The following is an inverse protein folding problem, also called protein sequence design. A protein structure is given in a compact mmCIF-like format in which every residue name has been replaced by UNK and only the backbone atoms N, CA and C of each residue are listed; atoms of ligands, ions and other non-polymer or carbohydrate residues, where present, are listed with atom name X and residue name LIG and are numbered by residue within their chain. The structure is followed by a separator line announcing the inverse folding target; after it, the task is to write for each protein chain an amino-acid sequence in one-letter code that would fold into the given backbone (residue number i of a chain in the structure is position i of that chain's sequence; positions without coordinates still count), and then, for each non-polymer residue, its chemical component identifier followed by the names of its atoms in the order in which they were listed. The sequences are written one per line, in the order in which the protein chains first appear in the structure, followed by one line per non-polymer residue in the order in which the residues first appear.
data_IF_517644577216
#
_entry.id   IF_517644577216
#
_cell.length_a   1.000
_cell.length_b   1.000
_cell.length_c   1.000
_cell.angle_alpha   90.00
_cell.angle_beta   90.00
_cell.angle_gamma   90.00
#
_symmetry.space_group_name_H-M   'P 1'
#
loop_
_entity.id
_entity.type
_entity.pdbx_description
1 polymer ?
#
# COMPACT_ATOMS: atom_id res chain seq x y z
N UNK A 1 26.50 -13.68 21.87
CA UNK A 1 26.06 -13.50 20.14
C UNK A 1 25.97 -12.05 20.74
N UNK A 2 25.95 -11.70 19.05
CA UNK A 2 25.73 -10.62 18.26
C UNK A 2 24.34 -10.07 18.62
N UNK A 3 23.92 -8.95 19.30
CA UNK A 3 22.40 -8.32 19.18
C UNK A 3 21.84 -8.75 17.63
N UNK A 4 20.27 -8.94 17.47
CA UNK A 4 19.44 -9.34 16.25
C UNK A 4 18.85 -7.61 16.04
N UNK A 5 19.01 -7.16 15.04
CA UNK A 5 18.20 -6.05 14.61
C UNK A 5 17.58 -6.28 13.14
N UNK A 6 16.11 -5.55 13.72
CA UNK A 6 14.77 -5.93 12.68
C UNK A 6 14.37 -4.35 12.41
N UNK A 7 14.34 -4.57 11.11
CA UNK A 7 14.07 -3.11 10.19
C UNK A 7 12.31 -3.25 10.13
N UNK A 8 11.23 -2.44 11.13
CA UNK A 8 9.98 -2.54 10.99
C UNK A 8 9.44 -0.81 9.72
N UNK A 9 9.12 -1.41 9.05
CA UNK A 9 8.41 -0.17 7.75
C UNK A 9 6.41 -0.23 8.39
N UNK A 10 6.17 0.83 8.77
CA UNK A 10 4.78 1.11 8.24
C UNK A 10 4.36 2.51 7.71
N UNK A 11 3.86 1.99 6.24
CA UNK A 11 3.60 2.86 4.85
C UNK A 11 2.12 3.12 4.79
N UNK A 12 1.75 5.01 6.47
CA UNK A 12 0.11 4.63 6.47
C UNK A 12 0.12 5.97 5.24
N UNK A 13 -0.90 6.69 5.32
CA UNK A 13 -1.93 7.85 4.22
C UNK A 13 -0.79 8.93 4.69
N UNK A 14 -0.37 9.22 5.68
CA UNK A 14 -0.41 10.35 5.70
C UNK A 14 1.69 10.97 5.28
N UNK A 15 2.19 9.40 5.65
CA UNK A 15 3.75 9.18 6.12
C UNK A 15 4.31 7.86 5.89
N UNK A 16 5.10 7.72 5.64
CA UNK A 16 6.09 6.35 6.25
C UNK A 16 6.70 6.73 7.30
N UNK A 17 6.58 5.35 8.22
CA UNK A 17 7.47 5.91 10.04
C UNK A 17 7.92 4.03 9.48
N UNK A 18 9.62 4.10 10.22
CA UNK A 18 10.46 2.78 10.50
C UNK A 18 11.08 3.14 11.57
N UNK A 19 10.91 1.64 12.43
CA UNK A 19 11.91 1.53 13.76
C UNK A 19 12.71 0.34 13.41
N UNK A 20 14.35 0.32 14.10
CA UNK A 20 14.81 -0.37 14.22
C UNK A 20 14.75 -1.24 15.67
N UNK A 21 14.33 -2.52 15.78
CA UNK A 21 13.93 -3.39 16.63
C UNK A 21 14.86 -4.13 17.09
N UNK A 22 15.76 -4.28 18.49
CA UNK A 22 16.91 -5.26 19.03
C UNK A 22 15.72 -6.17 19.30
N UNK A 23 16.26 -7.36 19.10
CA UNK A 23 15.32 -8.78 19.79
C UNK A 23 15.74 -9.02 20.86
N UNK A 24 17.19 -9.19 21.66
CA UNK A 24 18.19 -9.34 22.72
C UNK A 24 17.39 -8.57 23.74
N UNK A 25 17.27 -7.37 23.78
CA UNK A 25 17.00 -6.08 24.78
C UNK A 25 15.35 -5.85 24.66
N UNK A 26 14.76 -5.98 23.46
CA UNK A 26 12.95 -5.47 23.05
C UNK A 26 13.16 -4.25 23.05
N UNK A 27 14.07 -3.29 22.78
CA UNK A 27 13.95 -2.04 22.43
C UNK A 27 13.90 -1.62 21.05
N UNK A 28 13.62 -0.19 21.29
CA UNK A 28 13.58 0.47 19.42
C UNK A 28 15.13 1.36 20.06
N UNK A 29 16.25 1.13 18.67
CA UNK A 29 17.39 1.73 18.38
C UNK A 29 16.96 3.01 17.78
N UNK A 30 16.26 2.86 16.95
CA UNK A 30 16.60 4.36 15.72
C UNK A 30 15.40 4.13 15.34
N UNK A 31 14.61 5.54 15.18
CA UNK A 31 13.19 5.88 14.44
C UNK A 31 13.26 6.43 13.50
N UNK A 32 12.69 6.56 12.55
CA UNK A 32 12.36 7.94 11.27
C UNK A 32 11.06 7.65 10.60
N UNK A 33 10.78 8.79 9.92
CA UNK A 33 9.26 9.34 9.64
C UNK A 33 10.30 10.21 8.47
N UNK A 34 9.05 9.80 7.39
CA UNK A 34 8.65 10.91 6.16
C UNK A 34 7.33 10.75 5.76
N UNK A 35 7.26 12.03 5.66
CA UNK A 35 5.98 12.64 5.04
C UNK A 35 5.39 12.11 3.28
N UNK A 36 3.78 11.87 3.39
CA UNK A 36 3.48 11.54 2.10
C UNK A 36 2.58 13.09 1.34
N UNK A 37 3.13 13.14 0.16
CA UNK A 37 1.85 13.88 -0.52
C UNK A 37 0.31 13.01 -1.17
N UNK A 38 -0.63 13.84 -0.87
CA UNK A 38 -2.27 13.40 -1.51
C UNK A 38 -2.54 14.19 -2.65
N UNK A 39 -3.12 13.64 -3.59
CA UNK A 39 -4.02 14.07 -5.01
C UNK A 39 -5.62 13.78 -4.13
N UNK A 40 -5.74 14.88 -4.01
CA UNK A 40 -7.14 14.88 -3.73
C UNK A 40 -8.26 16.32 -5.02
N UNK A 41 -9.53 15.83 -4.35
CA UNK A 41 -10.43 16.85 -5.17
C UNK A 41 -11.96 16.59 -4.48
N UNK A 42 -12.65 17.14 -4.50
CA UNK A 42 -13.82 18.04 -4.18
C UNK A 42 -14.59 16.61 -4.50
N UNK A 43 -14.80 15.56 -5.32
CA UNK A 43 -15.70 14.73 -5.87
C UNK A 43 -15.15 13.29 -4.96
N UNK A 44 -14.47 13.54 -4.29
CA UNK A 44 -13.86 12.36 -3.17
C UNK A 44 -12.80 11.30 -3.75
N UNK A 45 -11.69 11.96 -4.87
CA UNK A 45 -11.03 11.68 -5.09
C UNK A 45 -9.88 11.50 -3.93
N UNK A 46 -9.07 10.29 -3.41
CA UNK A 46 -7.60 10.61 -2.52
C UNK A 46 -6.91 9.35 -3.09
N UNK A 47 -5.62 9.77 -3.97
CA UNK A 47 -4.98 8.96 -4.70
C UNK A 47 -3.52 9.71 -4.33
N UNK A 48 -2.61 8.54 -4.32
CA UNK A 48 -1.09 8.91 -4.04
C UNK A 48 -0.17 8.13 -5.39
N UNK A 49 0.55 9.05 -5.79
CA UNK A 49 2.02 8.16 -6.16
C UNK A 49 2.49 7.36 -5.64
N UNK A 50 2.76 5.47 -6.16
CA UNK A 50 3.69 4.20 -5.37
C UNK A 50 4.82 5.10 -5.15
N UNK A 51 5.31 5.55 -6.47
CA UNK A 51 6.68 6.05 -5.95
C UNK A 51 7.49 7.06 -4.77
N UNK A 52 6.27 7.85 -4.44
CA UNK A 52 6.10 8.86 -2.96
C UNK A 52 6.49 7.55 -2.13
N UNK A 53 5.79 6.65 -1.94
CA UNK A 53 5.98 5.65 -1.27
C UNK A 53 7.56 4.71 -0.74
N UNK A 54 8.26 4.87 -2.07
CA UNK A 54 9.10 4.32 -2.28
C UNK A 54 10.43 5.53 -1.83
N UNK A 55 10.12 6.08 -2.62
CA UNK A 55 11.14 7.28 -2.15
C UNK A 55 11.01 7.83 -0.82
N UNK A 56 9.98 7.79 0.37
CA UNK A 56 9.57 7.71 1.84
C UNK A 56 10.54 6.64 2.02
N UNK A 57 10.57 5.27 2.01
CA UNK A 57 10.84 4.16 2.54
C UNK A 57 12.55 3.85 2.29
N UNK A 58 12.75 4.67 1.17
CA UNK A 58 14.63 4.63 1.19
C UNK A 58 15.09 5.90 1.97
N UNK A 59 14.24 6.98 2.35
CA UNK A 59 14.73 7.91 2.91
C UNK A 59 14.46 7.29 4.48
N UNK A 60 13.73 6.46 4.92
CA UNK A 60 13.51 6.29 6.32
C UNK A 60 14.63 4.91 6.79
N UNK A 61 14.67 3.95 5.52
CA UNK A 61 15.85 2.86 5.98
C UNK A 61 17.32 3.96 5.73
N UNK A 62 17.83 5.07 5.14
CA UNK A 62 18.82 5.66 4.63
C UNK A 62 18.82 6.55 6.81
N UNK A 63 18.43 6.85 6.60
CA UNK A 63 17.64 7.78 8.50
C UNK A 63 18.22 6.35 9.67
N UNK A 64 17.84 5.57 9.50
CA UNK A 64 17.76 4.40 10.05
C UNK A 64 19.42 3.85 10.45
N UNK A 65 19.74 3.23 9.23
CA UNK A 65 20.77 2.83 8.92
C UNK A 65 22.18 3.89 9.09
N UNK A 66 21.64 5.22 9.29
CA UNK A 66 22.50 6.21 9.38
C UNK A 66 22.70 6.77 10.61
N UNK A 67 21.97 6.08 11.77
CA UNK A 67 21.84 6.54 13.78
C UNK A 67 22.87 5.80 13.80
N UNK A 68 23.98 6.08 14.54
CA UNK A 68 25.36 5.80 15.16
C UNK A 68 25.13 4.41 15.90
N UNK A 69 24.02 3.98 16.54
CA UNK A 69 23.32 3.19 17.42
C UNK A 69 23.17 1.67 16.33
N UNK A 70 23.16 1.63 15.59
CA UNK A 70 22.65 0.56 14.27
C UNK A 70 23.57 0.34 13.61
N UNK A 71 24.02 -0.96 13.81
CA UNK A 71 25.37 -1.76 12.89
C UNK A 71 24.43 -2.27 11.77
N UNK A 72 24.77 -2.22 10.56
CA UNK A 72 24.58 -2.63 9.05
C UNK A 72 24.00 -4.07 9.52
N UNK A 73 25.20 -4.55 9.90
CA UNK A 73 25.68 -6.08 9.75
C UNK A 73 24.53 -7.05 10.93
N UNK A 74 23.77 -6.33 11.44
CA UNK A 74 23.07 -6.96 12.70
C UNK A 74 21.76 -7.06 11.91
N UNK A 75 21.47 -6.28 10.82
CA UNK A 75 20.58 -6.41 10.25
C UNK A 75 19.70 -7.85 9.62
N UNK A 76 19.37 -8.25 10.28
CA UNK A 76 18.31 -9.55 9.79
C UNK A 76 17.34 -9.18 8.55
N UNK A 77 16.69 -8.85 9.14
CA UNK A 77 15.26 -8.50 8.26
C UNK A 77 14.58 -7.31 8.18
N UNK A 78 13.45 -6.85 7.31
CA UNK A 78 12.70 -6.02 7.37
C UNK A 78 11.20 -6.69 6.86
N UNK A 79 10.54 -6.06 7.51
CA UNK A 79 8.74 -6.29 7.97
C UNK A 79 8.27 -5.21 7.34
N UNK A 80 7.18 -5.17 6.56
CA UNK A 80 6.42 -4.28 6.05
C UNK A 80 5.26 -4.20 6.34
N UNK A 81 4.31 -3.19 6.96
CA UNK A 81 2.63 -2.76 6.94
C UNK A 81 3.33 -1.56 6.63
N UNK A 82 1.44 -1.16 6.10
CA UNK A 82 0.95 -0.16 5.86
C UNK A 82 -0.77 -0.05 5.40
N UNK A 83 -1.21 0.95 4.89
CA UNK A 83 -2.44 1.17 4.20
C UNK A 83 -2.98 0.03 3.44
N UNK A 84 -4.22 -0.20 3.53
CA UNK A 84 -4.66 -1.48 3.24
C UNK A 84 -5.60 -0.84 2.33
N UNK A 85 -6.20 -1.87 1.21
CA UNK A 85 -7.47 -1.82 0.54
C UNK A 85 -7.01 -0.52 -1.16
N UNK A 86 -6.03 -0.03 -0.80
CA UNK A 86 -5.26 1.01 -2.10
C UNK A 86 -5.09 -0.37 -3.24
N UNK A 87 -5.56 0.40 -4.60
CA UNK A 87 -5.43 -0.42 -5.74
C UNK A 87 -3.85 0.30 -6.44
N UNK A 88 -3.08 -0.25 -6.37
CA UNK A 88 -2.06 -0.10 -7.24
C UNK A 88 -1.47 -0.60 -8.19
N UNK A 89 -2.36 -0.36 -9.63
CA UNK A 89 -2.67 -1.42 -10.51
C UNK A 89 -1.08 -1.12 -11.78
N UNK A 90 -0.31 -2.20 -11.87
CA UNK A 90 0.83 -2.88 -12.90
C UNK A 90 0.40 -3.30 -14.05
N UNK A 91 1.16 -2.71 -14.52
CA UNK A 91 1.53 -3.63 -16.41
C UNK A 91 2.03 -4.77 -16.40
N UNK A 92 2.30 -5.73 -17.55
CA UNK A 92 3.05 -6.93 -17.53
C UNK A 92 4.32 -6.84 -17.01
N UNK A 93 5.06 -5.48 -16.85
CA UNK A 93 6.64 -5.27 -16.47
C UNK A 93 6.22 -5.35 -15.51
N UNK A 94 5.25 -4.77 -14.64
CA UNK A 94 5.29 -4.05 -13.11
C UNK A 94 5.62 -2.97 -12.83
N UNK A 95 5.27 -1.88 -14.00
CA UNK A 95 5.53 -1.06 -14.19
C UNK A 95 3.99 -0.21 -13.72
N UNK A 96 4.25 1.04 -13.11
CA UNK A 96 2.64 1.67 -12.25
C UNK A 96 2.18 2.27 -13.60
N UNK A 97 0.62 1.99 -13.96
CA UNK A 97 -0.09 2.46 -14.83
C UNK A 97 -0.55 3.78 -14.69
N UNK A 98 -1.03 3.97 -13.40
CA UNK A 98 -1.50 5.09 -13.07
C UNK A 98 -1.85 5.60 -11.51
N UNK A 99 -1.71 6.76 -10.61
CA UNK A 99 -1.29 7.07 -9.26
C UNK A 99 -2.54 6.12 -8.54
N UNK A 100 -2.22 5.43 -7.29
CA UNK A 100 -3.17 4.17 -6.83
C UNK A 100 -4.24 5.04 -6.01
N UNK A 101 -5.38 4.76 -6.16
CA UNK A 101 -6.44 5.10 -5.54
C UNK A 101 -6.44 4.36 -3.64
N UNK A 102 -6.81 5.36 -2.93
CA UNK A 102 -6.58 4.68 -1.84
C UNK A 102 -7.59 4.60 -0.61
N UNK A 103 -7.64 3.72 0.52
CA UNK A 103 -9.31 3.17 0.75
C UNK A 103 -9.94 4.16 1.40
N UNK A 104 -9.27 5.45 1.53
CA UNK A 104 -10.76 7.08 1.84
C UNK A 104 -10.97 7.56 0.63
N UNK A 105 -10.78 6.51 -0.64
CA UNK A 105 -11.09 6.94 -2.26
C UNK A 105 -12.90 6.79 -1.80
N UNK A 106 -13.28 7.36 -2.32
CA UNK A 106 -14.89 7.31 -2.33
C UNK A 106 -15.46 7.78 -3.41
N UNK A 107 -14.81 7.71 -4.58
CA UNK A 107 -15.25 7.61 -6.45
C UNK A 107 -15.59 6.96 -7.09
N UNK A 108 -15.39 5.58 -6.01
CA UNK A 108 -15.98 4.57 -6.32
C UNK A 108 -17.25 3.87 -6.24
N UNK A 109 -17.96 4.69 -4.95
CA UNK A 109 -19.60 4.66 -4.74
C UNK A 109 -20.11 3.98 -5.32
N UNK A 110 -20.16 4.26 -6.69
CA UNK A 110 -21.60 3.78 -8.02
C UNK A 110 -21.34 2.76 -8.67
N UNK A 111 -19.86 2.13 -8.32
CA UNK A 111 -19.28 0.36 -8.88
C UNK A 111 -19.88 0.03 -7.47
N UNK A 112 -19.91 0.29 -6.55
CA UNK A 112 -20.59 -0.35 -5.45
C UNK A 112 -21.44 -1.17 -5.52
N UNK A 113 -22.39 0.08 -5.48
CA UNK A 113 -23.90 -0.24 -5.92
C UNK A 113 -23.92 -1.11 -7.36
N UNK A 114 -23.24 -1.26 -8.68
CA UNK A 114 -23.51 -1.67 -9.37
C UNK A 114 -22.91 -3.94 -9.32
N UNK A 115 -22.10 -3.71 -8.47
CA UNK A 115 -21.21 -5.18 -8.03
C UNK A 115 -22.14 -6.12 -7.29
N UNK A 116 -22.56 -5.02 -6.24
CA UNK A 116 -24.08 -5.34 -5.53
C UNK A 116 -25.02 -6.04 -6.08
N UNK A 117 -25.68 -5.09 -7.18
CA UNK A 117 -26.89 -4.90 -7.77
C UNK A 117 -26.73 -6.45 -8.86
N UNK A 118 -25.59 -6.35 -9.28
CA UNK A 118 -25.06 -8.44 -10.26
C UNK A 118 -25.00 -9.01 -9.40
N UNK A 119 -24.92 -8.78 -8.22
CA UNK A 119 -24.46 -10.20 -7.00
C UNK A 119 -26.01 -10.42 -6.69
N UNK A 120 -26.91 -9.64 -6.91
CA UNK A 120 -28.19 -9.61 -6.49
C UNK A 120 -28.68 -8.34 -5.36
N UNK A 121 -28.07 -8.60 -4.28
CA UNK A 121 -28.51 -8.09 -2.76
C UNK A 121 -27.43 -8.02 -2.12
N UNK A 122 -27.41 -6.62 -0.97
CA UNK A 122 -26.77 -6.81 0.03
C UNK A 122 -26.61 -7.93 0.82
N UNK A 123 -27.50 -8.46 1.31
CA UNK A 123 -27.36 -9.68 1.85
C UNK A 123 -27.02 -10.73 1.28
N UNK A 124 -26.89 -11.15 -0.19
CA UNK A 124 -26.24 -12.11 -1.21
C UNK A 124 -24.94 -11.50 -1.01
N UNK A 125 -24.29 -10.32 -1.43
CA UNK A 125 -23.25 -9.89 -0.82
C UNK A 125 -22.47 -10.87 0.27
N UNK A 126 -23.03 -10.57 1.42
CA UNK A 126 -22.58 -11.01 3.25
C UNK A 126 -22.28 -12.54 2.99
N UNK A 127 -23.47 -12.75 2.54
CA UNK A 127 -23.40 -13.97 2.44
C UNK A 127 -22.30 -14.63 1.28
N UNK A 128 -21.65 -14.60 0.35
CA UNK A 128 -20.85 -14.61 -0.22
C UNK A 128 -19.79 -14.50 0.09
N UNK A 129 -19.11 -13.24 0.63
CA UNK A 129 -17.43 -12.83 1.88
C UNK A 129 -17.32 -12.43 2.22
N UNK A 130 -18.83 -12.54 3.08
CA UNK A 130 -18.61 -12.24 4.65
C UNK A 130 -18.29 -11.26 4.95
N UNK A 131 -19.19 -9.81 3.84
CA UNK A 131 -18.54 -8.41 4.38
C UNK A 131 -19.11 -7.65 2.61
N UNK A 132 -19.81 -6.55 3.10
CA UNK A 132 -20.23 -5.60 2.04
C UNK A 132 -19.61 -5.00 0.81
N UNK A 133 -19.62 -4.91 0.06
CA UNK A 133 -18.85 -3.88 -0.92
C UNK A 133 -18.52 -2.66 -0.74
N UNK A 134 -17.53 -2.14 -0.19
CA UNK A 134 -17.89 -0.43 0.03
C UNK A 134 -16.76 0.08 -0.85
N UNK A 135 -16.58 1.25 -0.71
CA UNK A 135 -15.78 2.17 -1.99
C UNK A 135 -14.28 2.35 -1.43
N UNK A 136 -14.21 2.12 -0.45
CA UNK A 136 -12.78 2.07 0.44
C UNK A 136 -12.05 0.94 -0.04
N UNK A 137 -12.84 -0.49 -0.53
CA UNK A 137 -12.07 -1.41 -1.15
C UNK A 137 -11.52 -2.11 -2.63
N UNK A 138 -11.58 -2.66 -2.87
CA UNK A 138 -9.97 -2.88 -4.09
C UNK A 138 -10.66 -3.00 -5.26
N UNK A 139 -12.00 -4.46 -4.98
CA UNK A 139 -12.76 -4.20 -5.91
C UNK A 139 -13.35 -3.19 -6.82
N UNK A 140 -13.92 -2.63 -6.32
CA UNK A 140 -14.92 -1.19 -6.85
C UNK A 140 -13.77 -0.52 -7.54
N UNK A 141 -12.52 -0.57 -7.24
CA UNK A 141 -11.93 0.64 -7.89
C UNK A 141 -11.01 -0.21 -8.69
N UNK A 142 -11.17 -1.67 -9.12
CA UNK A 142 -10.79 -2.16 -10.48
C UNK A 142 -12.09 -1.64 -11.58
N UNK A 143 -13.16 -1.74 -10.99
CA UNK A 143 -14.19 -1.87 -11.67
C UNK A 143 -14.64 -0.32 -12.54
N UNK A 144 -14.13 0.77 -11.75
CA UNK A 144 -14.16 2.15 -11.85
C UNK A 144 -13.35 2.44 -12.73
N UNK A 145 -12.10 1.57 -12.80
CA UNK A 145 -10.69 1.91 -13.78
C UNK A 145 -11.06 1.32 -15.19
N UNK A 146 -12.05 -0.03 -14.93
CA UNK A 146 -11.89 -0.33 -16.43
C UNK A 146 -13.37 0.43 -17.34
N UNK A 147 -14.62 1.55 -16.23
CA UNK A 147 -15.46 1.98 -17.41
C UNK A 147 -14.73 3.44 -16.60
N UNK A 148 -13.52 4.38 -16.16
CA UNK A 148 -13.49 5.72 -16.56
C UNK A 148 -11.82 5.76 -16.86
N UNK A 149 -11.45 4.71 -17.19
CA UNK A 149 -9.91 4.55 -18.15
C UNK A 149 -9.55 3.30 -19.02
N UNK A 150 -10.28 3.21 -19.60
CA UNK A 150 -10.20 1.57 -20.22
C UNK A 150 -9.23 1.44 -21.22
N UNK A 151 -8.39 2.72 -21.63
CA UNK A 151 -7.19 2.08 -22.02
C UNK A 151 -5.86 2.02 -20.91
N UNK A 152 -6.35 2.39 -19.56
CA UNK A 152 -5.20 1.92 -18.34
C UNK A 152 -5.85 0.63 -18.20
N UNK A 153 -6.76 0.18 -18.47
CA UNK A 153 -7.66 -1.06 -17.89
C UNK A 153 -7.06 -2.30 -18.82
N UNK A 154 -6.78 -1.88 -19.92
CA UNK A 154 -6.57 -2.70 -21.07
C UNK A 154 -4.64 -3.71 -20.59
N UNK A 155 -4.13 -2.11 -20.19
CA UNK A 155 -2.87 -2.71 -19.98
C UNK A 155 -2.50 -3.28 -18.39
N UNK A 156 -3.49 -3.46 -17.73
CA UNK A 156 -3.48 -3.90 -16.27
C UNK A 156 -3.11 -5.50 -16.37
N UNK A 157 -2.49 -5.98 -15.41
CA UNK A 157 -1.71 -7.42 -16.03
C UNK A 157 -1.98 -7.92 -14.00
N UNK A 158 -1.48 -6.69 -13.00
CA UNK A 158 -1.69 -7.34 -11.21
C UNK A 158 -2.08 -5.67 -10.80
N UNK A 159 -2.82 -6.03 -9.85
CA UNK A 159 -3.39 -5.16 -8.91
C UNK A 159 -2.63 -5.94 -7.35
N UNK A 160 -0.98 -4.19 -6.56
CA UNK A 160 -1.06 -4.94 -5.38
C UNK A 160 -1.78 -3.87 -4.66
N UNK A 161 -1.79 -4.12 -3.35
CA UNK A 161 -2.09 -2.89 -2.19
C UNK A 161 -0.64 -2.58 -1.79
N UNK A 162 -1.21 -1.17 -1.19
CA UNK A 162 0.31 -0.17 -0.72
C UNK A 162 1.56 -1.21 -0.31
N UNK A 163 1.55 -1.85 0.51
CA UNK A 163 2.25 -2.77 1.51
C UNK A 163 2.79 -3.98 0.86
N UNK A 164 2.15 -4.45 -0.41
CA UNK A 164 2.80 -5.57 -1.17
C UNK A 164 3.69 -4.77 -1.94
N UNK A 165 3.10 -3.39 -2.90
CA UNK A 165 3.52 -2.55 -3.76
C UNK A 165 4.91 -2.67 -3.20
N UNK A 166 5.57 -2.02 -1.72
CA UNK A 166 6.88 -1.82 -0.90
C UNK A 166 7.03 -3.05 -1.11
N UNK A 167 6.80 -4.48 -0.65
CA UNK A 167 7.34 -5.59 -0.51
C UNK A 167 7.73 -6.14 -1.83
N UNK A 168 7.24 -5.57 -2.88
CA UNK A 168 7.51 -5.89 -4.51
C UNK A 168 8.98 -4.93 -5.15
N UNK A 169 8.83 -4.13 -4.70
CA UNK A 169 10.07 -3.31 -4.60
C UNK A 169 11.18 -3.59 -3.76
N UNK A 170 11.41 -4.18 -2.91
CA UNK A 170 12.26 -4.87 -2.04
C UNK A 170 12.71 -5.94 -2.52
N UNK A 171 12.06 -7.05 -2.79
CA UNK A 171 12.54 -8.50 -3.28
C UNK A 171 12.50 -8.44 -4.26
N UNK A 172 11.58 -7.85 -5.95
CA UNK A 172 11.91 -8.37 -6.98
C UNK A 172 10.31 -9.04 -7.30
N UNK A 173 9.54 -9.50 -6.11
CA UNK A 173 8.48 -10.83 -6.33
C UNK A 173 7.43 -10.07 -5.97
N UNK A 174 6.65 -10.76 -6.80
CA UNK A 174 4.82 -10.04 -6.85
C UNK A 174 4.26 -10.69 -6.61
N UNK A 175 4.39 -11.28 -5.41
CA UNK A 175 3.37 -12.43 -4.53
C UNK A 175 2.91 -11.51 -3.30
#
# INVERSE_FOLDING_TARGET
MSDQLFIGIDSGTQGTKGVVFSRDDGRIQAEAYTDHQLIENIGGRREQKPEWWIDACSNVIGQLLNNSNVSRDMICAIGVSGQQHGMVPLDARGDVIRPAKLWCDTETAPQCDQITDHIGSPAKVIELIGNSVAAGFTASKILWLKQNEPQNYERLATVLLPHDYINFWLTGQRK
#
